data_IF_541059010354
#
_entry.id   IF_541059010354
#
_cell.length_a   1.000
_cell.length_b   1.000
_cell.length_c   1.000
_cell.angle_alpha   90.00
_cell.angle_beta   90.00
_cell.angle_gamma   90.00
#
_symmetry.space_group_name_H-M   'P 1'
#
loop_
_entity.id
_entity.type
_entity.pdbx_description
1 polymer ?
#
# COMPACT_ATOMS: atom_id res chain seq x y z
N UNK A 1 -8.34 -29.63 -20.50
CA UNK A 1 -7.75 -28.75 -20.53
C UNK A 1 -7.99 -28.48 -18.75
N UNK A 2 -7.24 -27.89 -17.98
CA UNK A 2 -7.05 -27.16 -16.27
C UNK A 2 -8.35 -26.45 -15.90
N UNK A 3 -8.72 -26.50 -14.55
CA UNK A 3 -9.75 -25.33 -14.12
C UNK A 3 -8.83 -24.28 -13.59
N UNK A 4 -9.07 -23.02 -14.29
CA UNK A 4 -8.61 -21.72 -14.26
C UNK A 4 -9.53 -20.99 -12.77
N UNK A 5 -8.04 -20.57 -11.94
CA UNK A 5 -9.01 -20.11 -11.14
C UNK A 5 -8.37 -18.39 -11.07
N UNK A 6 -9.32 -17.30 -11.34
CA UNK A 6 -8.81 -15.91 -11.28
C UNK A 6 -9.58 -15.04 -11.02
N UNK A 7 -8.85 -13.52 -10.17
CA UNK A 7 -10.02 -12.59 -10.44
C UNK A 7 -10.57 -11.98 -11.37
N UNK A 8 -11.33 -10.91 -11.28
CA UNK A 8 -12.35 -10.04 -11.97
C UNK A 8 -11.31 -8.72 -11.38
N UNK A 9 -11.15 -7.45 -12.12
CA UNK A 9 -10.71 -6.21 -12.27
C UNK A 9 -12.07 -5.77 -11.89
N UNK A 10 -12.79 -6.16 -10.55
CA UNK A 10 -13.60 -5.33 -9.85
C UNK A 10 -13.71 -4.69 -8.25
N UNK A 11 -13.71 -3.64 -8.10
CA UNK A 11 -13.87 -3.08 -6.40
C UNK A 11 -14.85 -3.23 -5.93
N UNK A 12 -16.35 -3.57 -6.85
CA UNK A 12 -17.83 -3.09 -6.66
C UNK A 12 -17.87 -4.36 -5.25
N UNK A 13 -18.11 -3.79 -3.97
CA UNK A 13 -18.36 -4.24 -2.77
C UNK A 13 -17.46 -4.52 -1.78
N UNK A 14 -16.47 -4.41 -2.47
CA UNK A 14 -14.75 -4.74 -1.60
C UNK A 14 -14.73 -3.54 -0.51
N UNK A 15 -13.86 -3.67 0.13
CA UNK A 15 -13.53 -2.88 1.75
C UNK A 15 -12.21 -2.62 1.65
N UNK A 16 -11.60 -1.35 1.26
CA UNK A 16 -10.12 -1.18 0.89
C UNK A 16 -9.76 -0.30 2.08
N UNK A 17 -8.24 -0.92 2.49
CA UNK A 17 -7.62 0.25 3.63
C UNK A 17 -6.32 0.67 2.84
N UNK A 18 -6.40 2.08 2.86
CA UNK A 18 -5.18 2.66 1.86
C UNK A 18 -4.29 3.32 2.98
N UNK A 19 -3.21 2.74 3.28
CA UNK A 19 -2.18 2.93 4.34
C UNK A 19 -1.31 4.02 3.41
N UNK A 20 -0.77 5.52 3.70
CA UNK A 20 0.00 6.25 2.91
C UNK A 20 1.45 6.68 4.11
N UNK A 21 2.57 6.65 3.73
CA UNK A 21 3.20 7.94 4.38
C UNK A 21 3.14 9.30 4.00
N UNK A 22 3.64 9.77 4.53
CA UNK A 22 3.51 11.37 4.85
C UNK A 22 5.06 11.78 4.38
N UNK A 23 5.79 11.19 4.60
CA UNK A 23 7.08 11.50 3.87
C UNK A 23 7.48 11.28 2.70
N UNK A 24 8.16 12.25 1.86
CA UNK A 24 7.81 12.57 0.76
C UNK A 24 6.30 12.50 0.37
N UNK A 25 5.87 13.45 0.86
CA UNK A 25 4.16 13.65 0.23
C UNK A 25 3.74 14.09 -1.43
N UNK A 26 4.48 15.12 -1.70
CA UNK A 26 4.49 15.77 -2.95
C UNK A 26 4.59 14.12 -3.95
N UNK A 27 5.03 12.77 -4.01
CA UNK A 27 5.19 11.55 -4.29
C UNK A 27 3.70 10.96 -4.35
N UNK A 28 4.10 11.08 -2.58
CA UNK A 28 2.77 9.70 -2.50
C UNK A 28 1.19 10.36 -2.39
N UNK A 29 1.30 11.66 -2.21
CA UNK A 29 0.05 12.30 -2.97
C UNK A 29 -0.52 11.87 -4.06
N UNK A 30 0.87 11.42 -5.04
CA UNK A 30 0.01 11.01 -6.04
C UNK A 30 -0.62 9.80 -6.57
N UNK A 31 0.32 8.91 -5.85
CA UNK A 31 0.26 7.51 -5.63
C UNK A 31 -1.50 7.09 -4.74
N UNK A 32 -1.61 8.22 -3.84
CA UNK A 32 -2.89 8.02 -3.43
C UNK A 32 -3.76 8.51 -4.71
N UNK A 33 -3.42 9.45 -5.25
CA UNK A 33 -4.98 10.16 -6.66
C UNK A 33 -5.03 8.63 -7.21
N UNK A 34 -3.70 8.27 -8.16
CA UNK A 34 -3.91 7.21 -8.43
C UNK A 34 -4.58 6.44 -8.04
N UNK A 35 -4.41 5.72 -6.77
CA UNK A 35 -5.20 4.20 -6.16
C UNK A 35 -6.43 4.56 -6.39
N UNK A 36 -7.04 5.53 -5.85
CA UNK A 36 -8.30 6.11 -5.24
C UNK A 36 -8.76 6.26 -6.91
N UNK A 37 -8.50 6.75 -7.54
CA UNK A 37 -8.94 6.76 -9.03
C UNK A 37 -8.79 5.46 -9.58
N UNK A 38 -8.09 4.48 -9.56
CA UNK A 38 -7.95 3.35 -9.89
C UNK A 38 -9.75 2.51 -9.55
N UNK A 39 -9.85 2.51 -7.94
CA UNK A 39 -10.49 1.83 -7.28
C UNK A 39 -11.94 2.40 -7.84
N UNK A 40 -12.09 3.85 -7.69
CA UNK A 40 -13.45 4.13 -8.23
C UNK A 40 -13.90 4.13 -9.52
N UNK A 41 -12.51 3.88 -10.64
CA UNK A 41 -13.57 3.69 -11.99
C UNK A 41 -13.21 1.88 -12.17
N UNK A 42 -13.29 1.13 -11.11
CA UNK A 42 -13.55 -0.48 -10.97
C UNK A 42 -14.89 -0.65 -10.00
N UNK A 43 -15.39 0.31 -9.76
CA UNK A 43 -16.93 0.33 -9.25
C UNK A 43 -16.57 0.23 -7.27
N UNK A 44 -15.31 0.74 -6.82
CA UNK A 44 -15.91 1.39 -5.66
C UNK A 44 -15.92 2.67 -5.03
N UNK A 45 -16.96 2.43 -3.86
CA UNK A 45 -17.62 3.72 -2.98
C UNK A 45 -16.54 4.42 -2.26
N UNK A 46 -16.61 5.73 -1.66
CA UNK A 46 -15.67 6.34 -0.82
C UNK A 46 -16.65 5.78 -0.07
N UNK A 47 -17.30 5.46 0.44
CA UNK A 47 -17.46 4.95 2.25
C UNK A 47 -16.87 3.28 2.19
N UNK A 48 -16.64 2.74 1.17
CA UNK A 48 -15.76 1.72 0.83
C UNK A 48 -14.25 1.87 1.50
N UNK A 49 -13.79 3.01 1.23
CA UNK A 49 -12.90 3.72 1.04
C UNK A 49 -12.12 3.81 2.98
N UNK A 50 -10.50 3.61 3.01
CA UNK A 50 -10.38 4.29 4.23
C UNK A 50 -9.15 4.63 4.10
N UNK A 51 -7.97 5.91 4.40
CA UNK A 51 -6.89 6.14 3.95
C UNK A 51 -6.53 6.45 5.75
N UNK A 52 -5.70 6.18 5.87
CA UNK A 52 -4.71 5.61 7.26
C UNK A 52 -3.12 6.86 6.73
N UNK A 53 -2.99 7.98 7.24
CA UNK A 53 -2.12 8.32 6.87
C UNK A 53 -0.85 8.56 8.10
N UNK A 54 0.51 7.68 7.47
CA UNK A 54 1.75 7.38 8.93
C UNK A 54 2.84 8.62 8.51
N UNK A 55 3.24 8.56 9.56
CA UNK A 55 4.79 9.90 9.49
C UNK A 55 5.62 9.05 8.45
N UNK A 56 6.59 7.55 8.39
CA UNK A 56 6.96 7.27 7.28
C UNK A 56 6.70 6.28 6.89
N UNK A 57 7.40 5.45 5.55
CA UNK A 57 7.24 4.19 4.98
C UNK A 57 7.56 3.21 6.12
N UNK A 58 8.67 3.15 7.13
CA UNK A 58 8.70 2.07 8.15
C UNK A 58 7.22 2.03 9.16
N UNK A 59 6.44 2.64 9.45
CA UNK A 59 4.96 2.78 10.02
C UNK A 59 4.11 1.74 9.63
N UNK A 60 4.16 1.54 8.41
CA UNK A 60 3.00 0.94 7.11
C UNK A 60 2.92 0.03 7.53
N UNK A 61 3.84 -1.47 8.03
CA UNK A 61 3.75 -2.33 8.32
C UNK A 61 3.03 -2.75 9.34
N UNK A 62 3.31 -1.81 10.44
CA UNK A 62 2.55 -1.60 11.75
C UNK A 62 0.88 -1.43 11.50
N UNK A 63 0.45 -0.36 10.71
CA UNK A 63 -0.67 -0.24 10.59
C UNK A 63 -1.39 -0.64 9.59
N UNK A 64 -0.86 -1.65 8.73
CA UNK A 64 -1.48 -2.29 8.31
C UNK A 64 -1.99 -3.59 8.85
N UNK A 65 -1.33 -3.98 9.58
CA UNK A 65 -1.17 -5.22 10.58
C UNK A 65 -2.63 -4.75 11.57
N UNK A 66 -2.56 -3.65 11.92
CA UNK A 66 -3.55 -3.11 13.08
C UNK A 66 -5.09 -3.08 12.09
N UNK A 67 -4.77 -2.59 11.11
CA UNK A 67 -6.41 -2.61 10.00
C UNK A 67 -6.53 -3.98 9.58
N UNK A 68 -5.65 -4.46 8.89
CA UNK A 68 -5.94 -6.19 8.75
C UNK A 68 -6.82 -6.79 10.27
N UNK A 69 -5.77 -6.36 11.08
CA UNK A 69 -6.44 -7.55 12.72
C UNK A 69 -8.20 -6.38 12.97
N UNK A 70 -8.53 -5.90 12.51
CA UNK A 70 -10.03 -5.40 12.43
C UNK A 70 -11.13 -6.36 12.08
N UNK A 71 -10.42 -6.78 10.82
CA UNK A 71 -11.45 -7.93 10.31
C UNK A 71 -12.50 -6.65 9.63
N UNK A 72 -12.30 -5.52 8.97
CA UNK A 72 -13.19 -4.59 8.09
C UNK A 72 -12.50 -4.90 6.38
N UNK A 73 -11.50 -4.95 6.91
CA UNK A 73 -10.71 -4.68 5.29
C UNK A 73 -11.08 -5.92 4.32
N UNK A 74 -11.43 -5.96 3.06
CA UNK A 74 -10.77 -7.25 2.26
C UNK A 74 -9.73 -7.02 1.18
N UNK A 75 -8.75 -6.09 1.79
CA UNK A 75 -7.76 -5.83 0.86
C UNK A 75 -6.88 -4.45 1.30
N UNK A 76 -5.66 -4.46 1.79
CA UNK A 76 -4.83 -3.34 1.93
C UNK A 76 -3.85 -2.96 1.06
N UNK A 77 -3.73 -1.21 1.02
CA UNK A 77 -2.71 -1.00 -0.36
C UNK A 77 -1.54 0.12 0.65
N UNK A 78 -0.71 -0.20 0.77
CA UNK A 78 0.91 0.28 0.71
C UNK A 78 1.21 0.79 -0.01
N UNK A 79 0.98 2.44 0.50
CA UNK A 79 1.52 3.31 -0.74
C UNK A 79 2.61 4.47 0.35
N UNK A 80 3.41 4.91 -0.76
CA UNK A 80 4.80 5.54 0.01
C UNK A 80 5.95 5.80 -0.92
N UNK A 81 6.72 6.47 -0.78
CA UNK A 81 8.64 6.92 -1.73
C UNK A 81 9.53 6.99 -0.54
N UNK A 82 10.42 5.63 -0.75
CA UNK A 82 11.80 5.42 0.07
C UNK A 82 12.80 6.00 -0.89
N UNK A 83 13.18 7.39 -0.79
CA UNK A 83 13.95 7.90 -2.20
C UNK A 83 15.87 7.75 -1.23
N UNK A 84 16.76 7.14 -1.86
CA UNK A 84 18.13 6.57 -1.33
C UNK A 84 18.95 8.07 -1.31
N UNK A 85 19.29 8.52 0.01
CA UNK A 85 19.79 9.30 0.51
C UNK A 85 21.77 9.19 0.64
N UNK A 86 22.47 9.56 1.79
CA UNK A 86 24.13 9.54 1.31
C UNK A 86 24.42 7.95 2.70
N UNK A 87 23.61 7.57 3.36
CA UNK A 87 23.43 6.74 4.14
C UNK A 87 22.54 5.39 3.87
N UNK A 88 23.34 4.67 4.53
CA UNK A 88 22.58 3.17 4.56
C UNK A 88 21.13 2.85 5.04
N UNK A 89 20.76 3.84 5.40
CA UNK A 89 19.76 4.26 6.25
C UNK A 89 18.37 3.58 5.09
N UNK A 90 18.38 4.02 3.89
CA UNK A 90 17.72 3.81 2.83
C UNK A 90 17.21 1.88 2.60
N UNK A 91 18.37 1.50 2.31
CA UNK A 91 18.60 -0.56 2.84
C UNK A 91 17.85 -0.90 3.82
N UNK A 92 17.89 -0.40 5.05
CA UNK A 92 16.97 -0.38 6.45
C UNK A 92 15.80 -0.39 5.92
N UNK A 93 15.08 1.14 5.85
CA UNK A 93 13.97 1.40 5.65
C UNK A 93 13.26 0.08 4.49
N UNK A 94 13.96 0.05 3.28
CA UNK A 94 12.97 -0.24 2.00
C UNK A 94 13.15 -1.68 2.29
N UNK A 95 14.10 -2.32 3.02
CA UNK A 95 14.11 -3.69 3.54
C UNK A 95 12.65 -4.13 4.45
N UNK A 96 12.54 -3.33 5.34
CA UNK A 96 11.70 -4.09 6.33
C UNK A 96 10.57 -3.33 6.10
N UNK A 97 10.25 -2.32 5.37
CA UNK A 97 9.14 -1.95 4.83
C UNK A 97 8.59 -3.41 4.10
N UNK A 98 9.56 -3.60 2.83
CA UNK A 98 8.74 -4.31 1.87
C UNK A 98 8.28 -5.96 2.90
N UNK A 99 9.86 -6.54 3.52
CA UNK A 99 9.20 -7.80 4.32
C UNK A 99 8.29 -7.17 5.33
N UNK A 100 7.79 -6.52 6.05
CA UNK A 100 7.39 -6.40 6.84
C UNK A 100 5.35 -6.69 5.98
N UNK A 101 5.48 -5.64 5.49
CA UNK A 101 3.83 -5.95 3.96
C UNK A 101 3.93 -6.80 4.14
N UNK A 102 4.81 -8.14 3.20
CA UNK A 102 4.59 -9.47 2.66
C UNK A 102 4.06 -9.85 4.25
N UNK A 103 4.92 -10.11 5.25
CA UNK A 103 4.49 -10.77 6.66
C UNK A 103 3.08 -10.51 7.16
N UNK A 104 2.61 -9.28 7.02
CA UNK A 104 0.83 -9.17 7.12
C UNK A 104 0.24 -9.90 6.54
N UNK A 105 0.66 -9.30 5.26
CA UNK A 105 -0.29 -10.69 4.45
C UNK A 105 -0.69 -12.03 4.06
N UNK A 106 0.89 -12.68 4.74
CA UNK A 106 0.96 -13.89 5.14
C UNK A 106 0.13 -14.38 6.49
N UNK A 107 0.57 -13.40 7.37
CA UNK A 107 -0.31 -13.47 8.65
C UNK A 107 -1.65 -13.42 8.96
N UNK A 108 -2.16 -12.71 8.58
CA UNK A 108 -3.19 -12.15 8.52
C UNK A 108 -4.34 -12.37 7.36
N UNK A 109 -3.65 -13.10 6.10
CA UNK A 109 -4.42 -13.94 5.22
C UNK A 109 -5.49 -13.00 4.69
N UNK A 110 -4.95 -11.69 4.26
CA UNK A 110 -6.00 -10.91 3.48
C UNK A 110 -4.75 -9.82 2.68
N UNK A 111 -5.01 -9.99 0.94
CA UNK A 111 -3.92 -9.13 0.43
C UNK A 111 -3.69 -8.06 0.87
N UNK A 112 -2.36 -7.65 1.05
CA UNK A 112 -1.66 -6.50 1.21
C UNK A 112 -0.95 -6.30 -0.03
N UNK A 113 -1.09 -5.08 -0.93
CA UNK A 113 -0.01 -4.26 -1.92
C UNK A 113 0.93 -3.76 -1.25
N UNK A 114 1.93 -4.22 -2.38
CA UNK A 114 3.44 -2.93 -2.08
C UNK A 114 3.32 -2.05 -3.02
N UNK A 115 3.04 -1.02 -3.21
CA UNK A 115 2.69 0.36 -3.38
C UNK A 115 3.60 1.49 -3.07
N UNK A 116 5.31 1.12 -2.77
CA UNK A 116 6.15 1.67 -2.09
C UNK A 116 6.90 1.66 -3.63
N UNK A 117 7.23 3.38 -3.43
CA UNK A 117 8.52 2.97 -4.72
C UNK A 117 9.62 3.22 -3.47
N UNK A 118 10.71 2.40 -4.09
CA UNK A 118 12.31 2.62 -4.08
C UNK A 118 13.16 2.73 -4.73
N UNK A 119 13.73 3.90 -4.77
CA UNK A 119 14.37 4.37 -6.01
C UNK A 119 15.62 5.44 -5.40
N UNK A 120 16.42 5.43 -6.29
CA UNK A 120 18.16 5.95 -6.35
C UNK A 120 17.66 7.54 -6.50
N UNK A 121 16.85 8.00 -6.74
CA UNK A 121 16.72 9.32 -6.76
C UNK A 121 15.47 10.11 -7.04
N UNK A 122 15.60 11.48 -7.17
CA UNK A 122 13.78 11.91 -7.39
C UNK A 122 13.68 11.81 -8.68
N UNK A 123 14.33 11.58 -9.35
CA UNK A 123 13.57 11.33 -10.86
C UNK A 123 13.08 10.23 -10.92
N UNK A 124 13.24 9.13 -10.91
CA UNK A 124 12.67 8.11 -10.80
C UNK A 124 11.69 8.36 -9.95
N UNK A 125 11.24 8.58 -9.04
CA UNK A 125 10.02 8.53 -8.06
C UNK A 125 8.87 9.25 -8.65
N UNK A 126 9.42 10.07 -9.83
CA UNK A 126 8.14 11.22 -10.51
C UNK A 126 7.47 10.35 -11.25
#
# INVERSE_FOLDING_TARGET
>A
MPKILEGKISAEGFQFGIIVSRFNDFISSKLVEGAMDALRRHGAKEEQLTLAKVPGAFEIPLAAKKLAETGKFHALICLGAVIRGSTPHFEYVAAEVSKGIAAVALECKIPVTFGVLTTDNLEQAI
#
